data_IF_324260420592
#
_entry.id   IF_324260420592
#
_cell.length_a   1.000
_cell.length_b   1.000
_cell.length_c   1.000
_cell.angle_alpha   90.00
_cell.angle_beta   90.00
_cell.angle_gamma   90.00
#
_symmetry.space_group_name_H-M   'P 1'
#
loop_
_entity.id
_entity.type
_entity.pdbx_description
1 polymer ?
#
# COMPACT_ATOMS: atom_id res chain seq x y z
N UNK A 1 -3.48 27.54 16.63
CA UNK A 1 -3.56 26.45 17.01
C UNK A 1 -3.43 25.27 15.62
N UNK A 2 -3.31 23.74 16.25
CA UNK A 2 -2.29 23.00 15.08
C UNK A 2 -2.73 22.67 13.86
N UNK A 3 -2.52 23.03 12.67
CA UNK A 3 -2.68 22.87 11.27
C UNK A 3 -3.26 21.84 11.24
N UNK A 4 -4.17 20.87 10.94
CA UNK A 4 -4.36 19.71 10.95
C UNK A 4 -3.65 19.20 9.65
N UNK A 5 -2.35 18.47 9.40
CA UNK A 5 -1.88 18.04 7.97
C UNK A 5 -3.03 17.00 7.85
N UNK A 6 -3.80 17.15 6.68
CA UNK A 6 -4.07 15.69 6.19
C UNK A 6 -2.91 15.41 5.20
N UNK A 7 -2.09 14.50 5.70
CA UNK A 7 -0.44 13.74 5.59
C UNK A 7 -1.16 13.33 4.31
N UNK A 8 -0.98 13.51 3.31
CA UNK A 8 -0.78 13.21 1.71
C UNK A 8 -0.18 11.72 1.97
N UNK A 9 -0.80 10.77 2.38
CA UNK A 9 0.26 9.45 2.48
C UNK A 9 1.29 8.86 1.07
N UNK A 10 1.83 10.19 1.21
CA UNK A 10 2.98 9.99 0.20
C UNK A 10 3.99 8.71 0.92
N UNK A 11 4.07 7.92 -0.12
CA UNK A 11 4.70 6.84 0.31
C UNK A 11 6.29 6.49 0.52
N UNK A 12 6.74 6.99 1.66
CA UNK A 12 8.10 6.94 2.07
C UNK A 12 8.94 5.89 1.43
N UNK A 13 9.16 5.55 0.08
CA UNK A 13 9.93 4.27 0.03
C UNK A 13 11.41 4.18 0.31
N UNK A 14 12.14 3.89 1.62
CA UNK A 14 13.20 3.93 1.97
C UNK A 14 14.26 3.18 1.66
N UNK A 15 14.16 1.76 1.23
CA UNK A 15 15.04 0.86 0.32
C UNK A 15 14.09 -0.34 -0.44
N UNK A 16 14.44 -0.77 -1.83
CA UNK A 16 13.19 -1.64 -2.17
C UNK A 16 13.97 -2.24 -3.21
N UNK A 17 14.05 -3.67 -3.23
CA UNK A 17 14.99 -4.52 -4.36
C UNK A 17 14.11 -5.01 -5.92
N UNK A 18 12.74 -4.29 -6.31
CA UNK A 18 11.36 -4.27 -6.87
C UNK A 18 11.68 -3.33 -7.87
N UNK A 19 11.13 -3.59 -8.64
CA UNK A 19 10.99 -2.37 -10.20
C UNK A 19 10.14 -1.04 -9.67
N UNK A 20 10.06 0.02 -9.99
CA UNK A 20 9.60 1.41 -9.70
C UNK A 20 7.56 1.02 -10.25
N UNK A 21 7.57 0.43 -11.25
CA UNK A 21 6.45 0.08 -11.60
C UNK A 21 5.69 -0.80 -10.35
N UNK A 22 6.59 -2.23 -10.08
CA UNK A 22 5.84 -2.94 -8.64
C UNK A 22 5.65 -2.10 -7.35
N UNK A 23 6.34 -1.38 -7.55
CA UNK A 23 6.16 -0.41 -6.29
C UNK A 23 4.82 0.87 -5.85
N UNK A 24 4.84 0.90 -6.66
CA UNK A 24 4.14 1.74 -7.48
C UNK A 24 2.25 0.91 -7.43
N UNK A 25 2.24 -0.06 -7.78
CA UNK A 25 1.46 -1.45 -7.67
C UNK A 25 0.86 -1.56 -6.44
N UNK A 26 1.92 -1.78 -5.69
CA UNK A 26 2.31 -1.86 -3.99
C UNK A 26 1.44 -1.17 -3.28
N UNK A 27 2.20 0.49 -3.46
CA UNK A 27 1.36 1.61 -2.69
C UNK A 27 0.17 1.52 -3.41
N UNK A 28 -0.60 1.70 -4.05
CA UNK A 28 -2.12 1.71 -4.45
C UNK A 28 -3.25 1.01 -4.10
N UNK A 29 -2.40 -0.76 -4.04
CA UNK A 29 -2.80 -1.22 -3.17
C UNK A 29 -2.71 -1.78 -1.81
N UNK A 30 -2.30 -0.74 -1.57
CA UNK A 30 -1.92 -0.45 0.32
C UNK A 30 -3.15 0.93 0.55
N UNK A 31 -3.17 1.86 -0.48
CA UNK A 31 -4.11 2.75 -0.30
C UNK A 31 -5.63 2.34 -0.30
N UNK A 32 -5.76 1.61 -1.62
CA UNK A 32 -7.34 0.44 -1.63
C UNK A 32 -7.47 -0.58 -0.66
N UNK A 33 -6.37 -0.78 0.03
CA UNK A 33 -6.58 -2.10 1.13
C UNK A 33 -7.12 -0.73 2.47
N UNK A 34 -7.14 0.86 2.63
CA UNK A 34 -7.35 0.96 3.87
C UNK A 34 -8.43 1.89 3.58
N UNK A 35 -9.03 2.03 2.47
CA UNK A 35 -10.29 2.00 2.21
C UNK A 35 -11.25 1.14 1.80
N UNK A 36 -11.07 -0.50 2.01
CA UNK A 36 -11.85 -0.89 1.76
C UNK A 36 -11.87 -1.57 3.13
N UNK A 37 -11.28 -1.96 3.68
CA UNK A 37 -11.15 -2.49 5.23
C UNK A 37 -10.82 -1.50 5.99
N UNK A 38 -11.47 -1.73 7.43
CA UNK A 38 -11.17 -0.46 8.62
C UNK A 38 -10.38 -1.44 9.79
N UNK A 39 -10.14 -3.06 9.67
CA UNK A 39 -9.70 -3.77 10.24
C UNK A 39 -8.46 -3.97 9.98
N UNK A 40 -7.25 -3.67 10.83
CA UNK A 40 -5.94 -3.49 10.83
C UNK A 40 -5.61 -5.20 10.32
N UNK A 41 -6.03 -6.10 11.05
CA UNK A 41 -5.79 -7.74 10.16
C UNK A 41 -6.23 -7.93 8.77
N UNK A 42 -7.66 -7.23 8.93
CA UNK A 42 -8.27 -7.52 7.30
C UNK A 42 -6.99 -6.67 5.97
N UNK A 43 -6.84 -5.51 6.21
CA UNK A 43 -5.58 -4.76 5.75
C UNK A 43 -4.78 -5.40 5.20
N UNK A 44 -3.89 -6.02 6.46
CA UNK A 44 -2.98 -7.05 6.38
C UNK A 44 -2.88 -8.05 5.06
N UNK A 45 -4.44 -8.65 5.49
CA UNK A 45 -4.18 -9.63 4.63
C UNK A 45 -4.80 -9.40 3.64
N UNK A 46 -5.37 -8.63 2.89
CA UNK A 46 -5.48 -7.41 1.93
C UNK A 46 -4.10 -7.63 0.92
N UNK A 47 -3.74 -6.49 1.79
CA UNK A 47 -2.71 -6.53 1.22
C UNK A 47 -1.45 -7.14 0.69
N UNK A 48 -1.36 -8.23 1.74
CA UNK A 48 -0.82 -9.63 1.46
C UNK A 48 -1.03 -10.58 0.20
N UNK A 49 -2.15 -10.87 0.50
CA UNK A 49 -3.18 -11.67 -0.95
C UNK A 49 -2.68 -10.33 -2.40
N UNK A 50 -2.57 -9.42 -2.33
CA UNK A 50 -3.37 -8.49 -3.68
C UNK A 50 -1.54 -8.45 -4.00
N UNK A 51 -0.06 -8.02 -3.18
CA UNK A 51 0.45 -7.89 -3.69
C UNK A 51 1.77 -9.32 -4.47
N UNK A 52 0.99 -10.72 -3.19
CA UNK A 52 1.49 -12.02 -3.45
C UNK A 52 0.56 -12.35 -5.30
N UNK A 53 -0.69 -12.50 -5.07
CA UNK A 53 -1.01 -12.42 -6.73
C UNK A 53 -0.39 -11.98 -7.65
N UNK A 54 -0.20 -10.60 -7.81
CA UNK A 54 0.51 -9.58 -8.75
C UNK A 54 1.57 -9.99 -9.18
N UNK A 55 2.47 -10.24 -7.89
CA UNK A 55 3.88 -10.85 -8.39
C UNK A 55 4.16 -12.39 -8.97
N UNK A 56 3.11 -13.46 -8.57
CA UNK A 56 2.66 -14.73 -9.31
C UNK A 56 2.00 -14.77 -10.56
N UNK A 57 2.02 -13.64 -10.79
CA UNK A 57 1.16 -13.02 -12.30
C UNK A 57 1.71 -12.38 -13.62
N UNK A 58 3.41 -12.47 -13.54
CA UNK A 58 4.34 -12.07 -14.20
C UNK A 58 5.30 -13.30 -14.47
#
# INVERSE_FOLDING_TARGET
MAAEKKEKLEAQIKSVDMTEDMQQEAVEVAIEAMDKHHIEKDIAQFIKREVRGRRHRA
#
